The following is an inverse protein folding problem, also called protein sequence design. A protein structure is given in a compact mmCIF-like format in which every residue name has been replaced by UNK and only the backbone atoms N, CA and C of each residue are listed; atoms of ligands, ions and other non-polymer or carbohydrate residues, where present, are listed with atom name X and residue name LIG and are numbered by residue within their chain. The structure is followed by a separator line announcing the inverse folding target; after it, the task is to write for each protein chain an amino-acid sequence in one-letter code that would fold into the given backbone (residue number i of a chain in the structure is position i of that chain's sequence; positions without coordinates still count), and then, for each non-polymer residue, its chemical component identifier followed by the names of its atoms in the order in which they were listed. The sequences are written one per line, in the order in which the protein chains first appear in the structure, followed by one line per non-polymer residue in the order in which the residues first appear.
data_IF_634015830486
#
_entry.id   IF_634015830486
#
_cell.length_a   1.000
_cell.length_b   1.000
_cell.length_c   1.000
_cell.angle_alpha   90.00
_cell.angle_beta   90.00
_cell.angle_gamma   90.00
#
_symmetry.space_group_name_H-M   'P 1'
#
loop_
_entity.id
_entity.type
_entity.pdbx_description
1 polymer ?
#
# COMPACT_ATOMS: atom_id res chain seq x y z
N UNK A 1 -24.53 -1.30 -4.23
CA UNK A 1 -23.60 -0.74 -4.35
C UNK A 1 -22.90 0.46 -3.22
N UNK A 2 -23.75 0.87 -2.61
CA UNK A 2 -23.06 1.58 -1.63
C UNK A 2 -21.94 0.92 -0.67
N UNK A 3 -22.79 -0.19 -0.14
CA UNK A 3 -21.31 -0.79 1.06
C UNK A 3 -20.20 -0.72 -0.03
N UNK A 4 -20.21 -1.35 -1.16
CA UNK A 4 -19.09 -1.42 -1.99
C UNK A 4 -18.53 -0.20 -2.72
N UNK A 5 -18.66 0.80 -2.58
CA UNK A 5 -18.11 2.44 -2.41
C UNK A 5 -17.50 2.74 -1.32
N UNK A 6 -18.07 2.36 -0.31
CA UNK A 6 -17.49 2.72 1.10
C UNK A 6 -16.44 1.79 1.37
N UNK A 7 -16.20 0.73 1.15
CA UNK A 7 -14.69 -0.33 0.90
C UNK A 7 -14.54 -0.17 0.19
N UNK A 8 -14.41 0.69 -1.31
CA UNK A 8 -13.58 1.45 -1.94
C UNK A 8 -12.74 2.75 -1.50
N UNK A 9 -13.71 3.30 -1.07
CA UNK A 9 -13.13 4.14 -0.43
C UNK A 9 -11.98 4.03 1.05
N UNK A 10 -12.18 3.11 2.12
CA UNK A 10 -11.23 2.80 2.62
C UNK A 10 -10.05 2.48 2.40
N UNK A 11 -10.10 1.13 1.25
CA UNK A 11 -9.44 0.86 0.58
C UNK A 11 -8.49 1.94 -0.32
N UNK A 12 -8.78 2.28 -0.76
CA UNK A 12 -7.91 3.49 -0.91
C UNK A 12 -7.21 4.52 -0.30
N UNK A 13 -7.88 4.88 0.89
CA UNK A 13 -7.64 5.56 1.73
C UNK A 13 -6.27 5.03 2.31
N UNK A 14 -6.32 3.68 2.89
CA UNK A 14 -5.43 3.35 3.60
C UNK A 14 -4.08 3.03 2.66
N UNK A 15 -4.76 2.46 1.19
CA UNK A 15 -3.38 2.50 0.47
C UNK A 15 -2.66 3.87 0.15
N UNK A 16 -3.55 4.90 0.40
CA UNK A 16 -2.68 6.53 -0.06
C UNK A 16 -2.13 6.99 1.52
N UNK A 17 -2.46 6.30 2.47
CA UNK A 17 -1.65 6.64 3.69
C UNK A 17 -0.52 5.51 3.86
N UNK A 18 -0.67 3.86 3.47
CA UNK A 18 0.60 3.41 3.09
C UNK A 18 1.74 3.85 2.14
N UNK A 19 1.26 4.60 1.58
CA UNK A 19 2.00 5.35 0.30
C UNK A 19 2.62 6.60 0.46
N UNK A 20 2.07 7.10 0.99
CA UNK A 20 2.52 8.20 2.33
C UNK A 20 3.99 7.55 3.16
N UNK A 21 3.54 6.84 3.78
CA UNK A 21 4.30 6.04 4.78
C UNK A 21 5.85 5.79 4.25
N UNK A 22 5.32 4.56 3.11
CA UNK A 22 6.41 4.52 2.78
C UNK A 22 7.56 5.17 2.01
N UNK A 23 7.06 6.37 1.48
CA UNK A 23 7.94 7.63 0.54
C UNK A 23 8.63 8.02 2.00
N UNK A 24 8.30 8.28 3.24
CA UNK A 24 8.92 8.78 4.44
C UNK A 24 9.91 7.87 4.90
N UNK A 25 9.34 6.64 4.83
CA UNK A 25 10.26 5.51 5.24
C UNK A 25 11.77 5.46 3.90
N UNK A 26 11.34 5.67 2.59
CA UNK A 26 12.62 5.50 1.90
C UNK A 26 13.14 6.58 1.90
N UNK A 27 12.44 7.57 2.03
CA UNK A 27 13.42 8.91 3.21
C UNK A 27 14.62 8.85 3.75
N UNK A 28 13.94 8.47 4.80
CA UNK A 28 14.35 8.38 6.27
C UNK A 28 15.47 7.54 5.99
N UNK A 29 15.57 6.20 4.95
CA UNK A 29 16.41 5.28 4.67
C UNK A 29 18.05 5.63 3.74
N UNK A 30 17.14 6.40 3.01
CA UNK A 30 18.40 7.31 2.38
C UNK A 30 19.02 8.66 2.74
N UNK A 31 18.17 9.22 3.41
CA UNK A 31 19.08 10.68 3.73
C UNK A 31 19.94 10.15 5.19
N UNK A 32 19.25 9.36 6.04
CA UNK A 32 19.90 9.27 7.45
C UNK A 32 20.09 7.88 7.60
N UNK A 33 20.36 7.24 7.08
CA UNK A 33 21.33 5.81 6.82
C UNK A 33 22.34 6.07 6.99
N UNK A 34 23.09 5.34 7.71
CA UNK A 34 24.77 5.39 8.30
C UNK A 34 25.55 4.59 6.79
N UNK A 35 25.31 3.65 6.17
CA UNK A 35 26.00 3.82 5.12
C UNK A 35 24.67 3.66 3.74
N UNK A 36 25.04 4.36 2.94
CA UNK A 36 24.55 4.79 1.68
C UNK A 36 24.00 3.81 0.82
N UNK A 37 25.02 2.11 0.57
CA UNK A 37 24.49 1.16 0.13
C UNK A 37 23.60 0.70 1.04
N UNK A 38 23.70 0.41 2.13
CA UNK A 38 23.06 -0.45 3.00
C UNK A 38 21.22 0.13 2.44
N UNK A 39 21.47 1.40 2.75
CA UNK A 39 19.90 2.17 3.12
C UNK A 39 19.33 2.32 1.39
N UNK A 40 20.02 2.34 0.71
CA UNK A 40 19.92 1.96 -0.91
C UNK A 40 19.01 0.26 -0.73
N UNK A 41 20.12 -0.68 -0.65
CA UNK A 41 19.22 -2.06 -1.18
C UNK A 41 18.00 -2.16 0.07
N UNK A 42 18.36 -1.99 1.56
CA UNK A 42 17.22 -1.65 1.87
C UNK A 42 15.83 -1.17 1.46
N UNK A 43 15.67 -0.01 1.21
CA UNK A 43 14.67 0.63 0.15
C UNK A 43 14.24 0.33 -0.74
N UNK A 44 15.08 -0.77 -1.63
CA UNK A 44 14.68 -1.43 -2.99
C UNK A 44 14.20 -2.28 -2.40
N UNK A 45 14.16 -3.10 -1.09
CA UNK A 45 13.63 -4.14 -0.69
C UNK A 45 12.18 -4.05 -0.15
N UNK A 46 12.18 -2.99 0.73
CA UNK A 46 10.84 -2.27 1.38
C UNK A 46 10.07 -1.79 -0.05
N UNK A 47 10.22 -1.63 -0.99
CA UNK A 47 9.19 -0.81 -2.02
C UNK A 47 9.30 -1.97 -2.49
N UNK A 48 9.90 -3.10 -2.88
CA UNK A 48 9.49 -4.54 -3.60
C UNK A 48 8.15 -5.44 -2.12
N UNK A 49 8.59 -5.27 -1.35
CA UNK A 49 7.67 -5.74 -0.38
C UNK A 49 6.18 -5.07 -0.56
N UNK A 50 5.99 -3.31 -0.42
CA UNK A 50 5.16 -3.05 -0.69
C UNK A 50 4.41 -3.07 -1.54
N UNK A 51 4.93 -3.18 -3.01
CA UNK A 51 4.00 -3.11 -3.89
C UNK A 51 3.77 -4.72 -4.52
N UNK A 52 4.38 -5.64 -3.50
CA UNK A 52 3.92 -7.06 -3.74
C UNK A 52 3.02 -7.34 -2.68
N UNK A 53 2.64 -6.81 -1.74
CA UNK A 53 1.56 -6.28 -1.08
C UNK A 53 -0.03 -5.89 -0.97
N UNK A 54 0.65 -4.38 -2.12
CA UNK A 54 -0.26 -4.00 -2.38
C UNK A 54 -0.81 -4.89 -3.49
N UNK A 55 -0.36 -5.43 -5.12
CA UNK A 55 -0.86 -6.15 -5.63
C UNK A 55 -1.41 -7.21 -4.99
N UNK A 56 -1.65 -8.05 -4.14
CA UNK A 56 -1.90 -8.77 -3.13
C UNK A 56 -3.46 -7.92 -2.69
N UNK A 57 -3.43 -6.87 -1.78
CA UNK A 57 -4.62 -6.17 -1.73
C UNK A 57 -5.45 -6.55 -2.51
N UNK A 58 -4.83 -5.67 -3.54
CA UNK A 58 -5.87 -5.42 -4.91
C UNK A 58 -6.75 -6.63 -5.01
N UNK A 59 -6.13 -7.48 -5.74
CA UNK A 59 -6.41 -8.76 -5.81
C UNK A 59 -7.33 -9.23 -5.12
N UNK A 60 -7.07 -9.28 -3.75
CA UNK A 60 -8.36 -9.93 -2.46
C UNK A 60 -9.37 -9.38 -2.89
N UNK A 61 -9.12 -7.77 -2.81
CA UNK A 61 -9.92 -6.48 -2.67
C UNK A 61 -11.31 -6.91 -3.96
N UNK A 62 -10.64 -7.17 -5.33
CA UNK A 62 -11.56 -7.66 -6.46
C UNK A 62 -12.53 -8.63 -6.40
N UNK A 63 -11.78 -9.74 -5.27
CA UNK A 63 -12.43 -10.80 -5.51
C UNK A 63 -13.78 -10.62 -4.05
N UNK A 64 -13.54 -9.70 -3.57
CA UNK A 64 -14.69 -9.47 -2.27
C UNK A 64 -15.96 -9.09 -3.03
N UNK A 65 -16.90 -9.94 -3.21
CA UNK A 65 -18.36 -10.23 -3.65
C UNK A 65 -18.92 -9.29 -2.33
N UNK A 66 -19.32 -7.95 -2.74
CA UNK A 66 -20.32 -7.21 -1.88
C UNK A 66 -21.97 -7.66 -2.78
N UNK A 67 -22.80 -8.70 -1.84
CA UNK A 67 -23.93 -8.93 -2.56
C UNK A 67 -24.55 -7.77 -2.92
N UNK A 68 -25.33 -8.02 -3.37
CA UNK A 68 -26.24 -6.55 -3.99
C UNK A 68 -27.59 -6.51 -3.45
N UNK A 69 -27.17 -5.83 -2.07
CA UNK A 69 -28.97 -5.04 -1.41
C UNK A 69 -29.26 -4.34 -2.60
N UNK A 70 -30.03 -4.88 -3.36
CA UNK A 70 -31.17 -4.37 -4.47
C UNK A 70 -32.36 -3.57 -3.47
N UNK A 71 -32.02 -2.52 -3.01
CA UNK A 71 -33.21 -1.33 -2.94
C UNK A 71 -33.45 -0.19 -4.30
#
# INVERSE_FOLDING_TARGET
MVLQKIAEIIFYGLAAVLGLYSMVMVYILLRFGLSKMLGLVLSSLYVLVIVTLYAAAVGNFLQLNFPEFAL
#
